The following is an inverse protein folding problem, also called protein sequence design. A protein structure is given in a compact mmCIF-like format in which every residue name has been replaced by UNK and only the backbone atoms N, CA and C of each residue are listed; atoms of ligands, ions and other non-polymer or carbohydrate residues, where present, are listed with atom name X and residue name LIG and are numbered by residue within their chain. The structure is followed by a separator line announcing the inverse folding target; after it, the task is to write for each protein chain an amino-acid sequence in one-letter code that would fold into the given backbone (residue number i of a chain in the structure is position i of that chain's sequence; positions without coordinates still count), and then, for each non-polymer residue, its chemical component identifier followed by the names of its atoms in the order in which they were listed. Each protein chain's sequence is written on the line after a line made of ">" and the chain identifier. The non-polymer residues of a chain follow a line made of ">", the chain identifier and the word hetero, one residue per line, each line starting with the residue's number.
data_IF_976675497208
#
_entry.id   IF_976675497208
#
_cell.length_a   1.000
_cell.length_b   1.000
_cell.length_c   1.000
_cell.angle_alpha   90.00
_cell.angle_beta   90.00
_cell.angle_gamma   90.00
#
_symmetry.space_group_name_H-M   'P 1'
#
loop_
_entity.id
_entity.type
_entity.pdbx_description
1 polymer ?
#
# COMPACT_ATOMS: atom_id res chain seq x y z
N UNK A 1 2.04 -39.65 -25.90
CA UNK A 1 1.53 -38.94 -24.62
C UNK A 1 1.68 -37.72 -24.70
N UNK A 2 1.20 -36.49 -24.80
CA UNK A 2 2.29 -35.52 -24.27
C UNK A 2 1.11 -34.72 -23.34
N UNK A 3 1.39 -35.19 -22.09
CA UNK A 3 1.12 -34.48 -20.47
C UNK A 3 1.50 -32.89 -20.63
N UNK A 4 0.88 -32.30 -21.06
CA UNK A 4 0.29 -30.96 -20.87
C UNK A 4 1.24 -30.77 -19.37
N UNK A 5 2.27 -30.56 -18.93
CA UNK A 5 2.80 -30.41 -17.80
C UNK A 5 1.93 -28.84 -17.29
N UNK A 6 0.83 -28.34 -16.45
CA UNK A 6 0.42 -27.69 -15.85
C UNK A 6 1.58 -26.90 -14.99
N UNK A 7 1.92 -25.91 -16.19
CA UNK A 7 3.62 -25.29 -15.57
C UNK A 7 3.15 -25.07 -13.78
N UNK A 8 4.66 -25.27 -13.11
CA UNK A 8 4.87 -24.70 -11.97
C UNK A 8 5.24 -23.36 -11.90
N UNK A 9 4.24 -22.45 -12.68
CA UNK A 9 4.26 -21.03 -12.57
C UNK A 9 3.83 -20.24 -11.13
N UNK A 10 4.19 -19.64 -10.53
CA UNK A 10 4.37 -18.35 -9.69
C UNK A 10 2.55 -18.18 -9.50
N UNK A 11 1.77 -18.03 -10.70
CA UNK A 11 0.18 -18.23 -10.77
C UNK A 11 -0.34 -19.39 -10.50
N UNK A 12 -0.03 -20.06 -10.83
CA UNK A 12 -0.49 -21.22 -10.65
C UNK A 12 -0.23 -21.90 -9.42
N UNK A 13 0.65 -21.63 -8.40
CA UNK A 13 0.69 -21.41 -6.46
C UNK A 13 0.42 -20.40 -6.23
N UNK A 14 -0.74 -19.70 -6.91
CA UNK A 14 -1.32 -18.87 -5.74
C UNK A 14 -0.82 -17.39 -5.68
N UNK A 15 0.53 -17.45 -6.23
CA UNK A 15 0.96 -15.70 -6.25
C UNK A 15 -0.12 -14.75 -6.95
N UNK A 16 -0.48 -13.93 -6.16
CA UNK A 16 -1.51 -12.79 -7.09
C UNK A 16 -0.46 -11.66 -7.78
N UNK A 17 -1.12 -11.30 -9.12
CA UNK A 17 -0.57 -10.13 -9.40
C UNK A 17 0.30 -8.72 -8.77
N UNK A 18 1.08 -8.17 -8.36
CA UNK A 18 1.07 -7.21 -7.66
C UNK A 18 0.22 -5.82 -8.09
N UNK A 19 -0.31 -5.24 -7.56
CA UNK A 19 -1.24 -4.05 -7.66
C UNK A 19 -0.99 -2.70 -7.17
N UNK A 20 -0.05 -2.73 -6.34
CA UNK A 20 0.39 -1.80 -5.39
C UNK A 20 -0.50 -1.38 -3.99
N UNK A 21 -1.47 -2.60 -4.07
CA UNK A 21 -2.06 -2.28 -2.59
C UNK A 21 -2.20 -3.60 -2.14
N UNK A 22 -2.05 -4.99 -3.02
CA UNK A 22 -1.40 -6.16 -2.07
C UNK A 22 -0.81 -6.45 -1.37
N UNK A 23 0.60 -5.76 -1.66
CA UNK A 23 2.32 -5.78 -1.52
C UNK A 23 2.07 -6.81 -0.45
N UNK A 24 1.48 -6.90 1.28
CA UNK A 24 1.91 -8.10 2.27
C UNK A 24 1.85 -9.21 1.66
N UNK A 25 0.27 -9.32 1.32
CA UNK A 25 -0.01 -11.00 0.75
C UNK A 25 0.41 -10.86 -0.33
N UNK A 26 1.18 -10.38 -1.56
CA UNK A 26 1.93 -10.75 -2.77
C UNK A 26 3.08 -11.01 -2.22
N UNK A 27 3.94 -10.41 -1.54
CA UNK A 27 5.50 -10.02 -0.84
C UNK A 27 5.19 -11.76 -0.34
N UNK A 28 4.49 -12.11 0.48
CA UNK A 28 4.54 -13.31 1.29
C UNK A 28 4.68 -14.43 0.64
N UNK A 29 3.21 -14.61 -0.36
CA UNK A 29 3.06 -15.86 -1.48
C UNK A 29 4.53 -16.15 -2.10
N UNK A 30 5.06 -14.83 -3.00
CA UNK A 30 6.16 -14.29 -3.51
C UNK A 30 7.60 -15.14 -2.93
N UNK A 31 7.96 -14.79 -1.61
CA UNK A 31 9.16 -15.29 -0.84
C UNK A 31 8.77 -16.35 -0.70
N UNK A 32 7.96 -17.28 -0.22
CA UNK A 32 7.60 -19.03 -0.19
C UNK A 32 7.64 -19.53 -1.75
N UNK A 33 7.21 -18.66 -2.92
CA UNK A 33 7.56 -19.50 -4.36
C UNK A 33 8.67 -19.47 -4.33
N UNK A 34 9.49 -18.36 -3.92
CA UNK A 34 10.69 -18.34 -4.74
C UNK A 34 11.51 -18.98 -3.69
N UNK A 35 11.52 -19.16 -2.61
CA UNK A 35 12.21 -20.19 -1.55
C UNK A 35 11.97 -21.70 -1.77
N UNK A 36 10.72 -22.39 -2.63
CA UNK A 36 10.24 -23.67 -2.75
C UNK A 36 11.30 -23.85 -3.78
N UNK A 37 11.62 -22.38 -5.15
CA UNK A 37 12.46 -23.17 -5.98
C UNK A 37 13.78 -23.00 -5.92
N UNK A 38 14.36 -22.50 -4.77
CA UNK A 38 15.61 -22.29 -3.99
C UNK A 38 16.64 -20.83 -5.28
N UNK A 39 15.65 -19.75 -5.38
CA UNK A 39 16.04 -18.83 -6.04
C UNK A 39 15.93 -17.35 -4.67
N UNK A 40 15.78 -17.67 -3.30
CA UNK A 40 15.11 -16.26 -2.55
C UNK A 40 16.64 -15.52 -2.32
N UNK A 41 17.68 -16.40 -1.88
CA UNK A 41 19.00 -16.10 -2.07
C UNK A 41 19.35 -15.03 -2.77
N UNK A 42 19.15 -14.94 -3.71
CA UNK A 42 19.85 -14.09 -5.33
C UNK A 42 18.96 -12.85 -4.82
N UNK A 43 17.97 -13.29 -4.32
CA UNK A 43 17.19 -11.44 -4.10
C UNK A 43 17.50 -10.43 -2.93
N UNK A 44 18.91 -11.24 -2.04
CA UNK A 44 18.88 -10.88 -1.02
C UNK A 44 20.47 -10.66 -0.43
N UNK A 45 20.95 -11.66 -0.99
CA UNK A 45 22.88 -11.78 -0.58
C UNK A 45 23.67 -11.43 -1.87
N UNK A 46 24.25 -10.48 -1.76
CA UNK A 46 25.42 -10.56 -3.10
C UNK A 46 26.19 -11.70 -3.33
N UNK A 47 26.74 -12.21 -4.11
CA UNK A 47 27.63 -13.16 -4.48
C UNK A 47 28.91 -12.41 -3.93
N UNK A 48 30.11 -13.44 -3.12
CA UNK A 48 31.07 -13.19 -2.62
C UNK A 48 32.00 -13.20 -3.92
N UNK A 49 32.73 -11.83 -3.69
CA UNK A 49 33.92 -11.30 -4.57
C UNK A 49 34.82 -12.33 -5.31
N UNK A 50 35.51 -13.33 -3.93
CA UNK A 50 35.93 -14.66 -4.38
C UNK A 50 35.43 -15.62 -4.71
N UNK A 51 34.38 -15.30 -4.84
CA UNK A 51 33.40 -17.14 -5.71
C UNK A 51 34.18 -17.18 -7.13
N UNK A 52 34.45 -18.85 -6.71
CA UNK A 52 34.84 -19.42 -8.33
C UNK A 52 33.30 -18.57 -9.80
N UNK A 53 34.26 -19.10 -10.60
CA UNK A 53 33.57 -18.36 -11.89
C UNK A 53 32.09 -19.41 -11.98
N UNK A 54 32.51 -20.87 -11.87
CA UNK A 54 30.90 -21.30 -11.63
C UNK A 54 29.97 -21.12 -10.67
N UNK A 55 30.36 -20.55 -9.73
CA UNK A 55 29.36 -19.89 -8.47
C UNK A 55 28.74 -18.58 -9.12
N UNK A 56 30.11 -17.78 -10.14
CA UNK A 56 28.96 -16.66 -10.51
C UNK A 56 28.03 -16.91 -11.62
N UNK A 57 28.23 -17.54 -12.56
CA UNK A 57 27.33 -18.48 -13.66
C UNK A 57 26.21 -18.63 -13.15
N UNK A 58 26.10 -19.45 -11.97
CA UNK A 58 24.97 -20.70 -11.53
C UNK A 58 24.54 -19.22 -10.60
N UNK A 59 24.67 -18.03 -9.91
CA UNK A 59 24.07 -16.65 -9.16
C UNK A 59 23.23 -16.07 -10.42
N UNK A 60 24.72 -15.72 -11.52
CA UNK A 60 23.18 -14.92 -11.97
C UNK A 60 22.26 -15.89 -13.15
N UNK A 61 22.34 -16.90 -13.25
CA UNK A 61 21.06 -17.86 -13.56
C UNK A 61 20.21 -17.69 -12.85
N UNK A 62 20.18 -17.82 -11.27
CA UNK A 62 19.85 -17.46 -10.65
C UNK A 62 18.52 -16.28 -10.45
N UNK A 63 19.72 -14.79 -10.32
CA UNK A 63 19.23 -13.96 -10.65
C UNK A 63 18.24 -13.58 -11.36
N UNK A 64 18.67 -13.99 -12.85
CA UNK A 64 17.87 -14.05 -14.57
C UNK A 64 16.26 -14.76 -14.13
N UNK A 65 16.11 -15.88 -13.67
CA UNK A 65 14.95 -16.78 -13.27
C UNK A 65 13.99 -15.87 -12.16
N UNK A 66 14.70 -15.60 -10.83
CA UNK A 66 14.02 -15.04 -9.94
C UNK A 66 13.41 -13.57 -10.74
N UNK A 67 14.60 -12.56 -11.38
CA UNK A 67 13.57 -11.64 -12.26
C UNK A 67 12.68 -11.89 -13.12
N UNK A 68 12.47 -12.88 -13.82
CA UNK A 68 11.66 -13.18 -15.17
C UNK A 68 10.22 -13.27 -13.87
N UNK A 69 10.28 -14.83 -12.72
CA UNK A 69 9.04 -14.92 -12.15
C UNK A 69 8.45 -13.61 -11.43
N UNK A 70 9.15 -13.04 -10.91
CA UNK A 70 8.91 -11.34 -9.86
C UNK A 70 8.07 -10.78 -10.88
N UNK A 71 8.63 -10.06 -12.22
CA UNK A 71 8.10 -9.39 -13.21
C UNK A 71 7.31 -9.81 -14.21
N UNK A 72 6.58 -11.43 -14.12
CA UNK A 72 5.56 -11.54 -14.24
C UNK A 72 4.07 -11.85 -13.49
N UNK A 73 4.60 -11.60 -12.51
CA UNK A 73 3.52 -11.35 -11.21
C UNK A 73 3.70 -9.78 -10.75
N UNK A 74 3.92 -8.66 -11.91
CA UNK A 74 3.54 -7.26 -11.49
C UNK A 74 2.78 -6.72 -12.65
N UNK A 75 1.40 -5.88 -12.72
CA UNK A 75 0.72 -5.26 -13.60
C UNK A 75 1.78 -4.33 -14.22
N UNK A 76 1.19 -3.62 -15.14
CA UNK A 76 2.05 -3.27 -15.86
C UNK A 76 2.54 -1.76 -15.61
N UNK A 77 1.65 -0.98 -14.22
CA UNK A 77 1.28 0.13 -13.99
C UNK A 77 2.65 -0.41 -12.50
N UNK A 78 3.00 -0.78 -12.15
CA UNK A 78 3.93 -1.89 -11.17
C UNK A 78 5.04 -2.28 -11.64
N UNK A 79 5.21 -2.54 -13.22
CA UNK A 79 6.52 -2.78 -13.37
C UNK A 79 7.41 -1.47 -13.94
N UNK A 80 6.12 -1.40 -14.96
CA UNK A 80 7.00 0.31 -15.27
C UNK A 80 7.58 1.37 -14.07
N UNK A 81 7.24 1.27 -12.81
CA UNK A 81 7.54 1.96 -11.84
C UNK A 81 9.18 0.91 -11.25
N UNK A 82 9.42 -0.13 -11.70
CA UNK A 82 10.01 -0.73 -10.60
C UNK A 82 11.17 -1.24 -11.52
N UNK A 83 10.95 -1.50 -12.84
CA UNK A 83 11.70 -2.21 -13.46
C UNK A 83 12.68 -0.80 -14.68
N UNK A 84 13.59 -0.90 -14.88
CA UNK A 84 14.68 -0.10 -15.77
C UNK A 84 15.59 -0.37 -15.99
N UNK A 85 16.54 0.49 -16.22
CA UNK A 85 18.37 -0.15 -16.67
C UNK A 85 18.85 -0.64 -15.74
N UNK A 86 18.84 -0.30 -14.31
CA UNK A 86 19.42 -0.34 -13.55
C UNK A 86 18.64 -1.93 -12.81
N UNK A 87 17.49 -2.22 -12.71
CA UNK A 87 16.60 -3.01 -11.87
C UNK A 87 16.27 -4.35 -12.71
N UNK A 88 16.64 -4.26 -14.29
CA UNK A 88 16.29 -5.34 -14.93
C UNK A 88 17.64 -6.99 -14.58
N UNK A 89 18.26 -6.23 -14.66
CA UNK A 89 19.66 -7.38 -14.93
C UNK A 89 20.32 -7.77 -12.93
N UNK A 90 19.11 -7.05 -12.01
CA UNK A 90 20.22 -7.21 -10.68
C UNK A 90 18.76 -7.46 -10.00
N UNK A 91 18.64 -8.84 -9.22
CA UNK A 91 17.52 -9.23 -8.49
C UNK A 91 17.46 -8.62 -7.30
N UNK A 92 18.63 -8.61 -6.75
CA UNK A 92 18.62 -7.64 -5.15
C UNK A 92 18.20 -6.13 -5.42
N UNK A 93 18.60 -5.53 -6.38
CA UNK A 93 17.97 -4.37 -6.65
C UNK A 93 16.69 -3.89 -7.21
N UNK A 94 16.06 -4.93 -7.87
CA UNK A 94 14.94 -5.00 -8.41
C UNK A 94 13.74 -5.33 -6.95
N UNK A 95 14.35 -6.18 -5.93
CA UNK A 95 13.51 -6.66 -4.68
C UNK A 95 13.58 -5.14 -3.91
N UNK A 96 14.82 -4.86 -3.62
CA UNK A 96 14.74 -3.46 -2.85
C UNK A 96 14.01 -2.59 -3.28
N UNK A 97 13.96 -2.32 -5.00
CA UNK A 97 12.92 -1.22 -5.21
C UNK A 97 11.28 -1.51 -4.98
N UNK A 98 11.25 -2.47 -5.34
CA UNK A 98 9.70 -3.26 -4.95
C UNK A 98 8.93 -3.18 -3.37
N UNK A 99 10.06 -3.54 -2.39
CA UNK A 99 10.08 -3.32 -0.81
C UNK A 99 9.83 -1.86 -0.83
N UNK A 100 10.65 -1.17 -1.10
CA UNK A 100 10.47 0.49 -0.89
C UNK A 100 9.50 1.19 -1.77
N UNK A 101 8.94 0.89 -2.70
CA UNK A 101 8.07 1.50 -3.27
C UNK A 101 6.36 0.91 -3.06
N UNK A 102 6.56 -0.19 -2.50
CA UNK A 102 4.98 -1.10 -1.84
C UNK A 102 4.99 -1.40 -0.76
N UNK A 103 6.03 -1.58 0.27
CA UNK A 103 6.07 -1.69 1.75
C UNK A 103 5.12 -0.84 2.87
N UNK A 104 4.34 -1.05 3.11
CA UNK A 104 3.03 -0.48 3.91
C UNK A 104 3.54 1.15 4.79
N UNK A 105 5.34 0.87 4.70
CA UNK A 105 5.58 2.46 5.13
C UNK A 105 6.24 2.89 4.43
N UNK A 106 6.14 2.97 3.01
CA UNK A 106 7.00 3.40 1.78
C UNK A 106 6.01 4.79 2.07
N UNK A 107 7.16 6.42 1.60
CA UNK A 107 6.18 7.60 1.02
C UNK A 107 4.98 7.09 0.17
N UNK A 108 4.82 6.32 -0.94
CA UNK A 108 4.38 6.38 -1.51
C UNK A 108 3.03 5.24 -1.40
N UNK A 109 3.29 4.56 -0.83
CA UNK A 109 2.24 4.24 -0.14
C UNK A 109 1.31 4.52 0.76
N UNK A 110 1.87 5.09 1.79
CA UNK A 110 1.35 6.41 2.59
C UNK A 110 0.78 7.54 2.19
N UNK A 111 1.16 8.12 1.21
CA UNK A 111 0.50 9.04 0.01
C UNK A 111 -0.39 8.15 0.10
N UNK A 112 -0.51 7.01 -1.22
CA UNK A 112 -1.99 6.67 -1.08
C UNK A 112 -2.93 6.74 -0.39
N UNK A 113 -2.82 5.81 0.71
CA UNK A 113 -3.31 5.29 1.62
C UNK A 113 -4.14 7.11 2.21
N UNK A 114 -3.30 7.71 2.83
CA UNK A 114 -3.99 9.55 3.31
C UNK A 114 -4.78 9.91 2.05
N UNK A 115 -3.96 10.21 0.78
CA UNK A 115 -4.68 10.91 -0.31
C UNK A 115 -5.97 10.25 -0.57
N UNK A 116 -6.85 8.41 -0.30
CA UNK A 116 -7.90 7.89 -0.52
C UNK A 116 -8.49 8.20 0.62
N UNK A 117 -8.28 9.00 2.01
CA UNK A 117 -9.00 9.13 3.05
C UNK A 117 -9.64 10.39 2.76
N UNK A 118 -8.15 11.33 2.20
CA UNK A 118 -8.94 12.94 1.85
C UNK A 118 -9.49 12.97 1.15
N UNK A 119 -10.08 11.98 0.27
CA UNK A 119 -11.15 12.08 -0.83
C UNK A 119 -12.13 11.50 -0.97
N UNK A 120 -12.37 11.01 0.83
CA UNK A 120 -13.79 10.64 1.48
C UNK A 120 -14.76 11.76 1.37
N UNK A 121 -16.11 11.49 0.25
CA UNK A 121 -16.70 12.91 0.67
C UNK A 121 -18.47 12.40 1.96
N UNK A 122 -18.86 13.09 2.13
CA UNK A 122 -20.27 12.91 2.92
C UNK A 122 -20.99 12.91 1.69
N UNK A 123 -22.05 11.66 1.51
CA UNK A 123 -22.32 11.33 0.40
C UNK A 123 -24.03 11.48 1.13
N UNK A 124 -24.56 12.24 2.30
CA UNK A 124 -25.89 12.30 3.03
C UNK A 124 -26.19 11.36 3.89
N UNK A 125 -25.46 10.32 3.97
CA UNK A 125 -25.67 9.04 4.77
C UNK A 125 -24.71 9.51 6.67
N UNK A 126 -25.05 9.55 7.32
CA UNK A 126 -23.81 10.17 8.14
C UNK A 126 -23.27 8.88 8.86
N UNK A 127 -23.87 7.45 9.25
CA UNK A 127 -23.76 6.73 9.57
C UNK A 127 -22.52 5.51 8.56
N UNK A 128 -22.76 5.28 7.41
CA UNK A 128 -22.05 5.15 6.18
C UNK A 128 -20.58 5.83 6.24
N UNK A 129 -21.06 6.73 6.72
CA UNK A 129 -19.33 7.99 6.23
C UNK A 129 -18.57 7.93 7.47
N UNK A 130 -19.07 7.76 8.82
CA UNK A 130 -18.30 7.45 9.87
C UNK A 130 -17.44 6.10 9.61
N UNK A 131 -18.46 4.90 9.52
CA UNK A 131 -17.94 3.51 9.33
C UNK A 131 -16.48 3.64 7.92
N UNK A 132 -16.64 4.56 7.64
CA UNK A 132 -15.79 4.53 6.03
C UNK A 132 -14.66 4.93 6.93
N UNK A 133 -14.78 6.43 7.67
CA UNK A 133 -13.84 7.72 7.87
C UNK A 133 -12.98 6.34 9.17
N UNK A 134 -13.55 5.31 9.73
CA UNK A 134 -12.94 4.85 11.18
C UNK A 134 -12.36 3.66 9.93
N UNK A 135 -12.32 3.05 9.12
CA UNK A 135 -11.80 2.03 8.33
C UNK A 135 -10.82 2.66 8.08
N UNK A 136 -10.78 3.84 7.10
CA UNK A 136 -9.60 4.93 6.46
C UNK A 136 -8.66 5.20 7.74
N UNK A 137 -9.10 5.48 8.92
CA UNK A 137 -8.08 5.97 9.84
C UNK A 137 -7.34 4.66 10.51
N UNK A 138 -7.61 3.53 10.67
CA UNK A 138 -7.21 2.17 10.74
C UNK A 138 -6.24 2.13 9.45
N UNK A 139 -6.43 2.27 8.59
CA UNK A 139 -5.56 2.05 7.57
C UNK A 139 -4.18 3.30 7.56
N UNK A 140 -4.53 4.54 7.41
CA UNK A 140 -3.58 5.42 7.71
C UNK A 140 -2.90 5.05 8.98
N UNK A 141 -3.14 4.64 10.42
CA UNK A 141 -2.22 3.54 11.51
C UNK A 141 -1.61 2.57 10.97
N UNK A 142 -2.39 1.69 10.07
CA UNK A 142 -1.43 1.05 10.03
C UNK A 142 -0.16 0.64 8.45
N UNK A 143 -0.38 1.87 8.17
CA UNK A 143 1.43 2.83 7.31
C UNK A 143 1.66 3.08 7.91
N UNK A 144 1.60 3.77 9.23
CA UNK A 144 2.47 4.44 10.37
C UNK A 144 2.16 5.85 10.07
N UNK A 145 1.25 6.51 9.75
CA UNK A 145 1.35 8.09 9.62
C UNK A 145 0.16 8.41 10.94
N UNK A 146 0.88 8.78 11.71
CA UNK A 146 0.50 9.53 12.63
C UNK A 146 -0.20 10.94 12.50
N UNK A 147 -1.75 11.41 13.21
CA UNK A 147 -2.63 12.73 12.33
C UNK A 147 -2.73 12.86 13.77
N UNK A 148 -2.32 14.17 14.23
CA UNK A 148 -2.98 15.18 15.90
C UNK A 148 -4.59 14.89 15.78
N UNK A 149 -5.00 14.57 16.57
CA UNK A 149 -6.52 14.32 16.66
C UNK A 149 -7.49 15.69 16.21
N UNK A 150 -7.19 16.70 16.27
CA UNK A 150 -7.62 18.29 15.96
C UNK A 150 -7.30 18.01 14.73
N UNK A 151 -6.12 17.85 14.04
CA UNK A 151 -6.27 17.88 12.40
C UNK A 151 -7.15 16.52 11.52
N UNK A 152 -7.37 15.39 11.98
CA UNK A 152 -8.33 14.24 12.13
C UNK A 152 -10.11 15.05 12.02
N UNK A 153 -10.29 15.52 13.54
CA UNK A 153 -11.36 16.75 13.30
C UNK A 153 -11.53 17.99 12.29
N UNK A 154 -10.64 18.35 11.77
CA UNK A 154 -10.72 19.66 11.05
C UNK A 154 -11.15 18.86 9.49
N UNK A 155 -10.30 17.85 9.28
CA UNK A 155 -10.19 17.39 7.66
C UNK A 155 -11.77 16.39 7.81
N UNK A 156 -12.70 15.99 8.71
CA UNK A 156 -13.90 15.29 8.92
C UNK A 156 -14.33 16.60 8.74
N UNK A 157 -14.77 17.42 9.19
CA UNK A 157 -15.27 18.63 9.29
C UNK A 157 -15.10 18.86 7.85
N UNK A 158 -14.37 19.56 7.40
CA UNK A 158 -14.82 19.96 6.18
C UNK A 158 -14.95 19.32 5.35
N UNK A 159 -14.95 17.80 5.46
CA UNK A 159 -16.15 17.13 4.27
C UNK A 159 -16.89 16.91 4.84
N UNK A 160 -17.52 17.01 5.76
CA UNK A 160 -19.25 17.03 5.97
C UNK A 160 -19.70 18.55 5.23
N UNK A 161 -19.11 19.54 5.95
CA UNK A 161 -19.24 21.25 5.47
C UNK A 161 -19.56 21.60 3.91
N UNK A 162 -18.58 20.34 2.93
CA UNK A 162 -18.22 20.99 1.67
C UNK A 162 -19.60 20.46 0.97
N UNK A 163 -21.31 20.08 1.76
CA UNK A 163 -22.01 19.52 0.82
C UNK A 163 -23.50 20.18 1.76
N UNK A 164 -23.28 20.19 3.37
CA UNK A 164 -23.92 20.80 3.77
C UNK A 164 -24.62 22.06 4.53
N UNK A 165 -23.36 23.30 4.87
CA UNK A 165 -23.90 24.31 5.04
C UNK A 165 -23.65 25.89 4.33
N UNK A 166 -24.35 26.51 4.13
CA UNK A 166 -24.18 27.96 4.06
C UNK A 166 -22.77 28.47 5.02
N UNK A 167 -22.21 29.37 5.07
CA UNK A 167 -21.30 29.66 5.70
C UNK A 167 -21.79 30.32 7.17
N UNK A 168 -23.09 30.56 7.46
CA UNK A 168 -23.28 30.98 8.72
C UNK A 168 -23.59 29.91 9.61
N UNK A 169 -23.97 29.01 9.50
CA UNK A 169 -24.06 27.49 10.71
C UNK A 169 -21.99 27.37 10.95
N UNK A 170 -21.26 27.82 10.15
CA UNK A 170 -19.47 27.84 10.78
C UNK A 170 -19.49 28.64 12.06
N UNK A 171 -19.61 29.27 12.48
CA UNK A 171 -19.92 30.69 13.55
C UNK A 171 -19.95 29.55 14.67
N UNK A 172 -20.91 29.07 14.76
CA UNK A 172 -21.14 28.49 15.96
C UNK A 172 -19.88 27.27 16.63
N UNK A 173 -19.60 26.47 15.53
CA UNK A 173 -18.79 25.70 15.57
C UNK A 173 -16.93 26.55 15.87
N UNK A 174 -17.00 27.36 15.21
CA UNK A 174 -15.39 28.06 15.03
C UNK A 174 -14.79 28.85 16.52
N UNK A 175 -15.72 29.51 17.27
CA UNK A 175 -15.56 30.00 18.43
C UNK A 175 -14.79 28.97 19.41
N UNK A 176 -13.25 28.91 20.35
CA UNK A 176 -13.15 28.12 20.94
C UNK A 176 -12.84 27.91 22.19
N UNK A 177 -14.38 28.44 22.57
CA UNK A 177 -14.23 28.69 24.63
C UNK A 177 -15.64 27.28 24.32
N UNK A 178 -16.25 27.00 23.31
CA UNK A 178 -16.93 26.28 23.51
C UNK A 178 -17.55 24.40 23.20
N UNK A 179 -16.15 24.00 22.48
CA UNK A 179 -16.23 22.57 22.17
C UNK A 179 -14.58 21.96 23.15
N UNK A 180 -14.93 21.37 24.00
CA UNK A 180 -13.84 20.76 24.83
C UNK A 180 -14.08 18.99 24.64
N UNK A 181 -15.08 18.66 24.21
CA UNK A 181 -15.55 17.64 24.05
C UNK A 181 -16.71 17.37 22.75
N UNK A 182 -16.26 16.54 21.96
CA UNK A 182 -17.04 15.91 20.74
C UNK A 182 -18.26 15.45 20.82
N UNK A 183 -19.07 15.43 22.35
CA UNK A 183 -20.34 15.25 22.28
C UNK A 183 -20.80 16.62 22.84
N UNK A 184 -20.37 17.82 22.87
CA UNK A 184 -21.17 18.68 22.81
C UNK A 184 -20.98 19.68 21.54
N UNK A 185 -20.15 19.40 20.78
CA UNK A 185 -20.31 19.46 19.09
C UNK A 185 -21.66 18.64 18.42
N UNK A 186 -21.63 17.48 18.79
CA UNK A 186 -22.91 16.72 18.45
C UNK A 186 -24.36 17.31 18.80
N UNK A 187 -24.25 17.38 20.40
CA UNK A 187 -25.70 18.18 20.80
C UNK A 187 -26.01 19.45 19.90
N UNK A 188 -25.17 20.52 19.36
CA UNK A 188 -25.39 21.64 19.00
C UNK A 188 -25.75 21.71 17.31
N UNK A 189 -25.35 20.47 16.99
CA UNK A 189 -25.92 20.29 15.48
C UNK A 189 -27.00 20.04 15.10
N UNK A 190 -27.81 19.27 16.27
CA UNK A 190 -28.63 18.24 16.11
C UNK A 190 -30.02 18.57 16.84
N UNK A 191 -29.76 19.72 17.80
CA UNK A 191 -31.25 20.38 18.43
C UNK A 191 -32.40 21.33 18.13
N UNK A 192 -32.06 21.18 16.82
CA UNK A 192 -33.13 22.07 16.01
C UNK A 192 -34.10 20.78 14.86
N UNK A 193 -34.43 19.85 15.31
CA UNK A 193 -35.78 19.43 14.45
C UNK A 193 -36.78 19.45 15.35
#
# INVERSE_FOLDING_TARGET
>A
MSGTDKGDTAASNGVPMLDGSNYTNWHTRMFIYLRGKKLWNCCLIPIKDDASDAQKVAYEEASNKAISIITSCLDSRCYNKVVNSVTMSDSILLWKKIAAQYASHSVINRGRVFMGWSAEIYKGNLQAYIDKTRIHLLDIDAVGITLPPDIISYLVLGSLCTMTLSIKSLTIVLYPKTVHHPRTLFLMLFRRG
#
